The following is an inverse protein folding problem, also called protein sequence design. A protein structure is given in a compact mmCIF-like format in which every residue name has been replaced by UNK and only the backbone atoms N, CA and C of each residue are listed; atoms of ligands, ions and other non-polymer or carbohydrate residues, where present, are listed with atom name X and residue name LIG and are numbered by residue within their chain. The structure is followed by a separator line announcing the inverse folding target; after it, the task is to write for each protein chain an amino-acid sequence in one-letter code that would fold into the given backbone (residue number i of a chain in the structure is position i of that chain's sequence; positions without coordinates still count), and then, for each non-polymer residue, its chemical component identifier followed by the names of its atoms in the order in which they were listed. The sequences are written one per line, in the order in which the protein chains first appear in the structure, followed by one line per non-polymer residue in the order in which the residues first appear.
data_IF_410689896572
#
_entry.id   IF_410689896572
#
_cell.length_a   1.000
_cell.length_b   1.000
_cell.length_c   1.000
_cell.angle_alpha   90.00
_cell.angle_beta   90.00
_cell.angle_gamma   90.00
#
_symmetry.space_group_name_H-M   'P 1'
#
loop_
_entity.id
_entity.type
_entity.pdbx_description
1 polymer ?
#
# COMPACT_ATOMS: atom_id res chain seq x y z
N UNK A 1 6.88 -19.12 4.68
CA UNK A 1 6.36 -18.83 3.35
C UNK A 1 7.41 -19.00 2.28
N UNK A 2 8.13 -20.10 2.31
CA UNK A 2 9.13 -20.55 1.24
C UNK A 2 8.49 -20.73 -0.12
N UNK A 3 7.31 -21.33 -0.11
CA UNK A 3 6.42 -21.38 -1.25
C UNK A 3 5.09 -22.03 -0.89
N UNK A 4 4.12 -21.20 -0.56
CA UNK A 4 2.75 -21.66 -0.33
C UNK A 4 1.75 -20.73 -0.98
N UNK A 5 1.35 -21.07 -2.19
CA UNK A 5 0.40 -20.24 -2.94
C UNK A 5 -0.94 -20.94 -3.08
N UNK A 6 -1.33 -21.66 -2.05
CA UNK A 6 -2.67 -22.25 -1.99
C UNK A 6 -3.61 -21.39 -1.19
N UNK A 7 -3.11 -20.85 -0.09
CA UNK A 7 -3.94 -20.09 0.84
C UNK A 7 -4.34 -18.76 0.24
N UNK A 8 -3.45 -18.19 -0.55
CA UNK A 8 -3.69 -16.89 -1.17
C UNK A 8 -4.99 -16.88 -1.94
N UNK A 9 -5.26 -17.97 -2.63
CA UNK A 9 -6.47 -18.09 -3.44
C UNK A 9 -7.71 -18.13 -2.57
N UNK A 10 -7.59 -18.77 -1.43
CA UNK A 10 -8.67 -18.80 -0.44
C UNK A 10 -9.16 -17.40 -0.14
N UNK A 11 -8.22 -16.49 0.05
CA UNK A 11 -8.52 -15.14 0.52
C UNK A 11 -8.37 -14.13 -0.59
N UNK A 12 -8.62 -14.55 -1.82
CA UNK A 12 -8.41 -13.70 -2.99
C UNK A 12 -9.59 -12.78 -3.20
N UNK A 13 -10.79 -13.31 -2.99
CA UNK A 13 -12.02 -12.53 -3.08
C UNK A 13 -12.26 -11.72 -1.83
N UNK A 14 -11.73 -12.18 -0.72
CA UNK A 14 -11.79 -11.43 0.54
C UNK A 14 -11.03 -10.12 0.44
N UNK A 15 -10.05 -10.06 -0.45
CA UNK A 15 -9.32 -8.82 -0.71
C UNK A 15 -10.22 -7.79 -1.35
N UNK A 16 -11.20 -8.26 -2.10
CA UNK A 16 -12.24 -7.39 -2.64
C UNK A 16 -13.04 -6.75 -1.52
N UNK A 17 -13.57 -7.58 -0.64
CA UNK A 17 -14.23 -7.12 0.58
C UNK A 17 -13.41 -6.06 1.27
N UNK A 18 -12.10 -6.20 1.21
CA UNK A 18 -11.19 -5.35 1.99
C UNK A 18 -11.12 -3.95 1.42
N UNK A 19 -11.17 -3.85 0.10
CA UNK A 19 -11.09 -2.56 -0.57
C UNK A 19 -12.29 -1.71 -0.26
N UNK A 20 -13.44 -2.35 -0.11
CA UNK A 20 -14.70 -1.64 0.11
C UNK A 20 -14.63 -0.79 1.35
N UNK A 21 -13.86 -1.24 2.33
CA UNK A 21 -13.67 -0.49 3.57
C UNK A 21 -12.81 0.73 3.34
N UNK A 22 -11.70 0.55 2.67
CA UNK A 22 -10.73 1.62 2.46
C UNK A 22 -10.93 2.30 1.12
N UNK A 23 -12.16 2.36 0.67
CA UNK A 23 -12.51 3.15 -0.52
C UNK A 23 -12.03 4.57 -0.37
N UNK A 24 -12.48 5.23 0.68
CA UNK A 24 -12.21 6.70 1.01
C UNK A 24 -10.91 6.99 1.73
N UNK A 25 -9.94 6.11 1.59
CA UNK A 25 -8.67 6.22 2.30
C UNK A 25 -7.51 6.51 1.36
N UNK A 26 -7.66 6.18 0.09
CA UNK A 26 -6.57 6.26 -0.88
C UNK A 26 -5.90 7.62 -0.84
N UNK A 27 -6.66 8.66 -1.10
CA UNK A 27 -6.11 10.00 -1.25
C UNK A 27 -6.24 10.79 0.03
N UNK A 28 -5.49 10.40 1.04
CA UNK A 28 -5.41 11.15 2.29
C UNK A 28 -4.00 11.13 2.85
N UNK A 29 -3.39 9.96 2.84
CA UNK A 29 -1.98 9.82 3.20
C UNK A 29 -1.15 9.46 1.99
N UNK A 30 -0.28 10.37 1.59
CA UNK A 30 0.65 10.12 0.49
C UNK A 30 1.64 11.25 0.35
N UNK A 31 1.17 12.47 0.53
CA UNK A 31 2.04 13.63 0.61
C UNK A 31 2.83 13.62 1.90
N UNK A 32 2.26 13.02 2.93
CA UNK A 32 2.97 12.77 4.18
C UNK A 32 4.09 11.78 3.98
N UNK A 33 3.86 10.81 3.11
CA UNK A 33 4.91 9.88 2.69
C UNK A 33 5.87 10.50 1.71
N UNK A 34 5.50 11.62 1.11
CA UNK A 34 6.36 12.31 0.15
C UNK A 34 7.34 13.26 0.82
N UNK A 35 7.57 13.10 2.10
CA UNK A 35 8.56 13.90 2.82
C UNK A 35 9.77 13.08 3.18
N UNK A 36 9.54 11.90 3.72
CA UNK A 36 10.62 10.95 3.98
C UNK A 36 11.18 10.40 2.68
N UNK A 37 10.29 10.13 1.74
CA UNK A 37 10.69 9.77 0.38
C UNK A 37 11.62 10.79 -0.21
N UNK A 38 11.55 12.02 0.28
CA UNK A 38 12.46 13.07 -0.15
C UNK A 38 13.87 12.79 0.31
N UNK A 39 14.01 12.41 1.57
CA UNK A 39 15.31 12.10 2.15
C UNK A 39 16.03 11.05 1.33
N UNK A 40 15.28 10.09 0.82
CA UNK A 40 15.86 8.92 0.15
C UNK A 40 16.49 9.31 -1.16
N UNK A 41 15.81 10.14 -1.92
CA UNK A 41 16.22 10.45 -3.29
C UNK A 41 16.91 11.79 -3.36
N UNK A 42 16.14 12.85 -3.53
CA UNK A 42 16.69 14.18 -3.79
C UNK A 42 15.61 15.24 -3.73
N UNK A 43 15.85 16.35 -4.40
CA UNK A 43 14.83 17.38 -4.56
C UNK A 43 14.46 17.97 -3.22
N UNK A 44 15.16 19.02 -2.83
CA UNK A 44 14.97 19.63 -1.52
C UNK A 44 16.29 20.05 -0.92
N UNK A 45 16.96 20.98 -1.56
CA UNK A 45 18.18 21.58 -1.02
C UNK A 45 19.40 20.78 -1.41
N UNK A 46 19.39 20.25 -2.62
CA UNK A 46 20.45 19.35 -3.08
C UNK A 46 20.65 18.22 -2.10
#
# INVERSE_FOLDING_TARGET
SPLGEEMRDRARAHVDALRTHLAPYSDELRQRLAARLEALKENGGA
#
